data_IF_185054458039
#
_entry.id   IF_185054458039
#
_cell.length_a   1.000
_cell.length_b   1.000
_cell.length_c   1.000
_cell.angle_alpha   90.00
_cell.angle_beta   90.00
_cell.angle_gamma   90.00
#
_symmetry.space_group_name_H-M   'P 1'
#
loop_
_entity.id
_entity.type
_entity.pdbx_description
1 polymer ?
#
# COMPACT_ATOMS: atom_id res chain seq x y z
N UNK A 1 -30.64 -0.26 11.06
CA UNK A 1 -29.93 -1.74 11.33
C UNK A 1 -28.97 -2.58 10.30
N UNK A 2 -28.51 -2.46 9.72
CA UNK A 2 -28.19 -3.56 9.38
C UNK A 2 -28.10 -5.04 9.79
N UNK A 3 -28.44 -6.17 9.03
CA UNK A 3 -28.41 -7.47 9.52
C UNK A 3 -26.78 -7.67 9.28
N UNK A 4 -26.44 -8.24 10.34
CA UNK A 4 -25.35 -8.99 10.15
C UNK A 4 -25.26 -10.59 9.89
N UNK A 5 -24.78 -11.39 9.45
CA UNK A 5 -24.86 -13.02 9.37
C UNK A 5 -24.33 -13.11 10.81
N UNK A 6 -24.69 -14.41 11.02
CA UNK A 6 -23.27 -15.22 12.12
C UNK A 6 -21.96 -15.29 12.00
N UNK A 7 -21.54 -15.69 10.73
CA UNK A 7 -20.32 -15.25 10.53
C UNK A 7 -19.81 -14.11 10.69
N UNK A 8 -20.54 -13.02 9.74
CA UNK A 8 -20.13 -11.73 9.95
C UNK A 8 -20.01 -11.00 11.47
N UNK A 9 -20.84 -11.29 12.41
CA UNK A 9 -20.60 -10.80 13.88
C UNK A 9 -19.54 -11.29 14.71
N UNK A 10 -19.61 -13.05 14.34
CA UNK A 10 -17.96 -13.43 14.71
C UNK A 10 -16.61 -13.15 14.52
N UNK A 11 -16.69 -12.55 12.65
CA UNK A 11 -15.72 -11.59 12.98
C UNK A 11 -15.40 -10.21 13.01
N UNK A 12 -16.48 -9.42 13.80
CA UNK A 12 -16.72 -8.09 14.03
C UNK A 12 -16.42 -8.08 15.57
N UNK A 13 -16.85 -9.44 16.18
CA UNK A 13 -16.68 -9.30 17.58
C UNK A 13 -15.38 -9.98 18.26
N UNK A 14 -14.28 -10.08 16.97
CA UNK A 14 -13.42 -10.83 17.19
C UNK A 14 -12.20 -9.79 17.57
N UNK A 15 -11.76 -9.57 18.76
CA UNK A 15 -10.85 -8.78 19.13
C UNK A 15 -9.46 -9.36 19.03
N UNK A 16 -9.21 -10.26 19.87
CA UNK A 16 -8.09 -10.86 20.67
C UNK A 16 -7.47 -11.96 20.20
N UNK A 17 -7.70 -11.86 18.68
CA UNK A 17 -6.79 -13.04 18.27
C UNK A 17 -6.85 -12.30 16.60
N UNK A 18 -5.63 -13.02 15.99
CA UNK A 18 -5.09 -13.18 14.58
C UNK A 18 -6.21 -13.66 13.15
N UNK A 19 -7.23 -12.71 12.88
CA UNK A 19 -8.16 -13.26 11.98
C UNK A 19 -8.29 -13.11 10.51
N UNK A 20 -8.47 -14.56 9.88
CA UNK A 20 -8.03 -14.28 8.23
C UNK A 20 -9.54 -14.56 7.65
N UNK A 21 -10.33 -13.47 6.98
CA UNK A 21 -11.19 -13.27 6.30
C UNK A 21 -11.20 -13.89 4.89
N UNK A 22 -11.76 -15.10 4.76
CA UNK A 22 -12.02 -15.75 3.18
C UNK A 22 -13.51 -15.80 2.76
N UNK A 23 -13.58 -14.73 1.45
CA UNK A 23 -15.39 -14.73 1.72
C UNK A 23 -14.99 -14.29 -0.09
N UNK A 24 -16.43 -14.73 -1.08
CA UNK A 24 -16.63 -14.58 -2.11
C UNK A 24 -16.81 -12.95 -2.51
N UNK A 25 -16.54 -12.42 -3.77
CA UNK A 25 -16.92 -11.38 -4.03
C UNK A 25 -18.50 -10.61 -3.73
N UNK A 26 -19.22 -9.93 -3.37
CA UNK A 26 -20.13 -8.80 -2.76
C UNK A 26 -20.98 -9.74 -1.08
N UNK A 27 -20.17 -10.78 -0.94
CA UNK A 27 -19.97 -11.17 0.29
C UNK A 27 -20.23 -9.92 1.90
N UNK A 28 -19.64 -8.47 1.84
CA UNK A 28 -19.76 -7.68 2.45
C UNK A 28 -18.20 -7.63 3.42
N UNK A 29 -17.31 -8.31 2.63
CA UNK A 29 -15.57 -8.30 3.59
C UNK A 29 -15.39 -6.25 3.68
N UNK A 30 -15.33 -5.69 3.12
CA UNK A 30 -15.45 -4.30 3.80
C UNK A 30 -15.92 -3.94 4.62
N UNK A 31 -17.45 -4.13 4.37
CA UNK A 31 -18.38 -3.31 5.51
C UNK A 31 -17.87 -4.28 6.90
N UNK A 32 -17.18 -5.66 6.87
CA UNK A 32 -17.13 -6.25 8.19
C UNK A 32 -16.06 -5.72 8.81
N UNK A 33 -15.01 -5.71 7.98
CA UNK A 33 -13.80 -4.54 8.06
C UNK A 33 -13.93 -3.75 8.76
N UNK A 34 -14.83 -2.46 7.94
CA UNK A 34 -15.18 -1.27 8.88
C UNK A 34 -15.68 -1.40 9.97
N UNK A 35 -16.60 -2.10 10.22
CA UNK A 35 -17.59 -2.39 10.89
C UNK A 35 -16.45 -3.00 12.32
N UNK A 36 -15.62 -3.79 12.27
CA UNK A 36 -14.87 -4.33 13.11
C UNK A 36 -13.92 -3.56 13.69
N UNK A 37 -13.16 -2.05 12.85
CA UNK A 37 -12.57 -1.19 13.29
C UNK A 37 -13.06 -0.35 14.32
N UNK A 38 -14.63 0.00 13.85
CA UNK A 38 -15.32 0.81 14.86
C UNK A 38 -16.20 -0.29 16.05
N UNK A 39 -15.79 -1.13 15.88
CA UNK A 39 -16.00 -1.88 17.38
C UNK A 39 -14.84 -2.27 18.30
N UNK A 40 -13.56 -1.63 17.38
CA UNK A 40 -12.53 -2.11 18.35
C UNK A 40 -12.27 -0.92 18.91
N UNK A 41 -12.65 0.78 18.08
CA UNK A 41 -13.13 1.75 18.97
C UNK A 41 -13.92 1.80 19.73
N UNK A 42 -15.40 1.40 19.86
CA UNK A 42 -16.10 1.32 20.63
C UNK A 42 -16.05 0.80 22.05
N UNK A 43 -15.34 -0.04 22.11
CA UNK A 43 -15.27 -1.21 23.38
C UNK A 43 -14.14 -0.79 23.91
N UNK A 44 -13.24 -0.10 23.40
CA UNK A 44 -12.39 0.71 24.27
C UNK A 44 -10.94 -0.51 23.57
N UNK A 45 -11.09 -1.35 23.33
CA UNK A 45 -10.23 -2.19 22.92
C UNK A 45 -9.07 -1.81 22.32
N UNK A 46 -9.21 -0.99 21.68
CA UNK A 46 -8.05 0.25 20.84
C UNK A 46 -8.11 1.53 20.73
N UNK A 47 -7.10 2.08 20.96
CA UNK A 47 -7.20 3.72 20.78
C UNK A 47 -7.26 3.79 19.28
N UNK A 48 -7.56 5.18 18.65
CA UNK A 48 -7.16 5.43 17.19
C UNK A 48 -5.57 5.31 16.70
N UNK A 49 -4.43 5.91 17.90
CA UNK A 49 -3.06 5.67 17.16
C UNK A 49 -2.73 4.15 16.94
N UNK A 50 -3.59 2.80 17.51
CA UNK A 50 -3.12 1.55 17.62
C UNK A 50 -3.57 0.79 16.68
N UNK A 51 -3.77 1.86 15.50
CA UNK A 51 -4.81 0.65 14.25
C UNK A 51 -4.42 1.35 12.98
N UNK A 52 -3.82 0.53 12.13
CA UNK A 52 -3.12 0.36 10.78
C UNK A 52 -4.31 -0.06 10.35
N UNK A 53 -4.71 0.62 9.16
CA UNK A 53 -5.06 -0.51 8.26
C UNK A 53 -5.03 -0.13 7.04
N UNK A 54 -4.81 -0.88 5.84
CA UNK A 54 -4.10 -0.32 4.61
C UNK A 54 -4.65 -1.58 3.38
N UNK A 55 -4.73 -0.63 2.33
CA UNK A 55 -5.45 -2.20 0.83
C UNK A 55 -4.28 -1.27 -0.59
N UNK A 56 -4.57 -2.10 -1.37
CA UNK A 56 -3.96 -2.03 -2.76
C UNK A 56 -4.14 -0.24 -3.14
N UNK A 57 -4.90 0.11 -3.26
CA UNK A 57 -5.33 0.99 -4.12
C UNK A 57 -6.08 2.33 -3.22
N UNK A 58 -5.36 3.64 -3.36
CA UNK A 58 -6.12 4.82 -2.93
C UNK A 58 -7.30 4.51 -2.93
N UNK A 59 -8.31 4.50 -4.07
CA UNK A 59 -9.32 4.97 -4.26
C UNK A 59 -10.19 3.50 -3.03
N UNK A 60 -9.67 2.68 -2.77
CA UNK A 60 -10.19 1.50 -1.65
C UNK A 60 -9.92 1.65 -0.62
N UNK A 61 -8.87 2.63 -0.40
CA UNK A 61 -8.15 3.42 1.29
C UNK A 61 -9.25 4.89 1.58
N UNK A 62 -9.80 5.46 0.73
CA UNK A 62 -10.46 6.49 0.82
C UNK A 62 -12.01 5.64 1.13
N UNK A 63 -12.33 5.22 0.53
CA UNK A 63 -13.77 4.04 0.59
C UNK A 63 -13.61 3.49 2.23
N UNK A 64 -12.70 2.99 2.41
CA UNK A 64 -12.90 2.19 3.75
C UNK A 64 -12.59 3.45 5.15
N UNK A 65 -11.75 4.65 4.72
CA UNK A 65 -11.69 5.63 5.66
C UNK A 65 -13.33 6.53 5.71
N UNK A 66 -13.87 6.50 4.54
CA UNK A 66 -15.00 7.54 4.89
C UNK A 66 -16.30 6.04 5.34
N UNK A 67 -15.96 5.29 5.03
CA UNK A 67 -16.84 3.89 5.75
C UNK A 67 -16.74 3.77 7.61
N UNK A 68 -15.19 3.81 8.21
CA UNK A 68 -15.13 4.02 9.15
C UNK A 68 -15.36 5.02 10.09
N UNK A 69 -14.73 6.31 9.14
CA UNK A 69 -15.26 7.65 9.87
C UNK A 69 -17.23 7.18 10.32
N UNK A 70 -17.93 7.37 9.39
CA UNK A 70 -19.45 7.24 9.56
C UNK A 70 -19.82 6.36 10.87
N UNK A 71 -19.13 4.68 10.51
CA UNK A 71 -19.75 4.01 11.53
C UNK A 71 -19.47 4.50 13.11
N UNK A 72 -18.51 4.95 13.37
CA UNK A 72 -17.36 5.38 14.60
C UNK A 72 -18.42 6.71 14.66
N UNK A 73 -18.90 7.86 14.09
CA UNK A 73 -20.17 8.49 14.37
C UNK A 73 -21.36 7.99 14.36
N UNK A 74 -21.81 7.15 14.04
CA UNK A 74 -22.59 6.17 14.22
C UNK A 74 -23.03 5.31 15.27
N UNK A 75 -21.75 5.01 16.22
CA UNK A 75 -21.38 4.28 17.29
C UNK A 75 -21.97 4.99 18.25
N UNK A 76 -21.37 6.43 18.22
CA UNK A 76 -21.82 7.16 20.00
C UNK A 76 -19.95 7.06 20.30
N UNK A 77 -18.91 6.77 19.93
CA UNK A 77 -18.24 7.14 20.14
C UNK A 77 -16.90 7.94 19.76
N UNK A 78 -16.18 7.96 20.66
CA UNK A 78 -15.23 9.19 20.82
C UNK A 78 -14.16 9.23 19.44
N UNK A 79 -14.48 10.81 18.73
CA UNK A 79 -14.13 11.03 17.80
C UNK A 79 -12.70 11.94 17.53
N UNK A 80 -12.38 11.74 19.35
CA UNK A 80 -11.06 12.25 19.65
C UNK A 80 -9.90 11.90 18.89
N UNK A 81 -8.68 11.91 18.34
CA UNK A 81 -8.00 11.35 17.88
C UNK A 81 -7.95 10.42 16.55
N UNK A 82 -9.11 10.19 15.78
CA UNK A 82 -9.46 9.78 14.48
C UNK A 82 -8.38 9.85 13.89
N UNK A 83 -7.55 11.49 13.77
CA UNK A 83 -6.28 11.70 12.49
C UNK A 83 -5.13 10.85 13.04
N UNK A 84 -5.03 10.64 14.49
CA UNK A 84 -3.93 9.71 14.36
C UNK A 84 -3.81 8.15 13.85
N UNK A 85 -5.47 7.69 13.57
CA UNK A 85 -5.32 6.23 12.83
C UNK A 85 -5.07 6.44 11.39
N UNK A 86 -4.21 5.60 10.80
CA UNK A 86 -3.86 4.91 9.57
C UNK A 86 -4.68 4.35 8.66
N UNK A 87 -4.93 5.44 8.07
CA UNK A 87 -5.88 4.85 6.59
C UNK A 87 -5.46 5.02 5.30
N UNK A 88 -5.06 3.81 4.58
CA UNK A 88 -4.38 4.38 3.20
C UNK A 88 -3.99 3.26 2.49
N UNK A 89 -2.86 3.47 1.62
CA UNK A 89 -1.97 2.40 0.89
C UNK A 89 -1.25 1.43 1.54
N UNK A 90 -0.54 0.46 1.49
CA UNK A 90 0.60 -0.28 1.83
C UNK A 90 2.15 0.78 1.80
N UNK A 91 1.94 1.38 0.75
CA UNK A 91 3.16 2.25 -0.09
C UNK A 91 2.94 3.82 0.78
N UNK A 92 1.96 4.39 1.05
CA UNK A 92 1.89 5.10 2.14
C UNK A 92 2.20 5.35 3.76
N UNK A 93 1.69 3.64 4.08
CA UNK A 93 2.46 3.84 5.45
C UNK A 93 3.77 3.11 5.74
N UNK A 94 4.77 2.69 4.28
CA UNK A 94 5.94 2.76 4.17
C UNK A 94 6.60 3.84 4.35
N UNK A 95 5.95 4.59 3.59
CA UNK A 95 6.61 6.20 3.47
C UNK A 95 6.42 6.78 4.56
N UNK A 96 5.56 6.68 5.43
CA UNK A 96 4.96 7.40 6.47
C UNK A 96 5.84 6.92 7.25
N UNK A 97 6.22 5.61 8.23
CA UNK A 97 7.41 5.27 9.10
C UNK A 97 8.39 5.71 8.97
N UNK A 98 8.85 5.51 7.22
CA UNK A 98 10.47 6.56 7.23
C UNK A 98 10.69 7.86 7.47
N UNK A 99 9.51 7.93 6.34
CA UNK A 99 9.35 10.04 7.22
C UNK A 99 9.16 10.45 8.72
N UNK A 100 9.11 9.41 9.36
CA UNK A 100 9.03 10.03 10.81
C UNK A 100 9.99 9.05 11.42
N UNK A 101 10.55 8.16 11.28
CA UNK A 101 11.51 7.31 12.21
C UNK A 101 12.82 7.25 11.47
N UNK A 102 12.91 7.51 10.26
CA UNK A 102 14.41 7.53 9.83
C UNK A 102 14.44 8.90 9.21
N UNK A 103 15.47 9.14 10.12
CA UNK A 103 16.15 11.15 9.70
C UNK A 103 16.76 11.02 8.38
N UNK A 104 17.22 10.40 8.28
CA UNK A 104 18.09 9.83 6.66
C UNK A 104 17.00 10.47 5.65
N UNK A 105 15.82 10.14 5.79
CA UNK A 105 15.30 10.07 4.09
C UNK A 105 13.81 11.27 4.37
N UNK A 106 14.31 12.09 5.11
CA UNK A 106 13.42 13.18 5.10
C UNK A 106 13.06 13.83 4.39
N UNK A 107 15.16 14.30 3.60
CA UNK A 107 14.82 14.70 2.53
C UNK A 107 14.42 14.32 1.08
N UNK A 108 14.46 13.36 1.15
CA UNK A 108 13.63 12.36 -0.11
C UNK A 108 12.33 12.54 -0.52
N UNK A 109 12.37 12.02 -1.51
CA UNK A 109 10.89 12.44 -2.46
C UNK A 109 10.82 10.68 -3.15
N UNK A 110 9.21 10.70 -3.49
CA UNK A 110 9.19 9.05 -4.20
C UNK A 110 9.13 9.65 -5.51
N UNK A 111 10.56 9.01 -5.97
CA UNK A 111 10.40 9.05 -7.68
C UNK A 111 9.11 8.28 -8.78
N UNK A 112 8.56 9.59 -9.18
CA UNK A 112 7.50 9.20 -10.19
C UNK A 112 8.52 8.88 -11.24
N UNK A 113 7.35 7.06 -12.01
CA UNK A 113 7.98 7.15 -13.22
C UNK A 113 9.08 7.97 -14.46
N UNK A 114 8.52 9.41 -14.40
CA UNK A 114 8.84 9.93 -15.46
C UNK A 114 11.05 10.51 -14.44
N UNK A 115 10.70 10.85 -13.36
CA UNK A 115 11.61 11.31 -12.57
C UNK A 115 12.95 9.95 -12.92
N UNK A 116 12.03 8.67 -12.36
CA UNK A 116 12.66 7.44 -12.60
C UNK A 116 13.80 7.18 -13.82
N UNK A 117 12.75 7.27 -15.14
CA UNK A 117 13.34 7.47 -16.48
C UNK A 117 14.35 8.31 -16.46
N UNK A 118 14.13 9.88 -16.00
CA UNK A 118 15.33 10.87 -15.97
C UNK A 118 16.16 10.73 -15.58
N UNK A 119 15.93 9.96 -14.32
CA UNK A 119 17.15 9.50 -13.78
C UNK A 119 18.17 8.53 -14.37
N UNK A 120 17.74 7.84 -14.89
CA UNK A 120 18.49 6.82 -15.26
C UNK A 120 19.06 7.15 -16.50
N UNK A 121 18.61 8.11 -17.38
CA UNK A 121 18.73 8.37 -18.67
C UNK A 121 20.33 9.63 -17.97
N UNK A 122 19.89 10.14 -17.13
CA UNK A 122 21.07 11.32 -16.67
C UNK A 122 22.60 10.52 -16.07
N UNK A 123 22.08 9.58 -15.92
CA UNK A 123 23.42 9.12 -15.14
C UNK A 123 23.48 7.36 -16.08
N UNK A 124 23.14 7.59 -17.74
CA UNK A 124 23.22 6.09 -18.29
C UNK A 124 24.28 5.36 -18.33
N UNK A 125 25.31 5.72 -18.16
CA UNK A 125 26.53 4.92 -18.18
C UNK A 125 26.90 4.53 -16.71
N UNK A 126 26.42 4.86 -15.56
CA UNK A 126 26.62 4.42 -14.29
C UNK A 126 25.19 3.60 -14.25
N UNK A 127 24.39 3.67 -14.39
CA UNK A 127 22.96 2.85 -14.04
C UNK A 127 23.41 1.43 -14.72
N UNK A 128 24.25 1.72 -16.51
CA UNK A 128 24.75 0.54 -16.65
C UNK A 128 23.49 0.38 -18.17
N UNK A 129 22.67 1.39 -18.17
CA UNK A 129 21.53 1.59 -19.27
C UNK A 129 22.77 1.45 -20.99
N UNK A 130 23.80 2.36 -21.11
CA UNK A 130 24.16 2.35 -22.23
C UNK A 130 25.22 1.86 -22.40
N UNK A 131 25.76 0.88 -21.69
CA UNK A 131 26.70 -0.56 -21.27
C UNK A 131 25.84 -1.66 -21.49
N UNK A 132 24.24 -1.73 -21.29
CA UNK A 132 23.84 -3.16 -21.16
C UNK A 132 23.53 -3.57 -22.95
N UNK A 133 24.26 -4.28 -23.23
CA UNK A 133 24.00 -5.35 -24.82
C UNK A 133 22.54 -5.70 -24.81
N UNK A 134 22.21 -5.78 -25.72
CA UNK A 134 20.68 -6.15 -26.08
C UNK A 134 20.67 -6.85 -27.37
N UNK A 135 20.34 -8.16 -27.63
CA UNK A 135 19.90 -8.74 -28.69
C UNK A 135 19.04 -8.78 -29.44
N UNK A 136 18.71 -7.80 -30.08
CA UNK A 136 16.68 -7.39 -31.06
C UNK A 136 17.35 -7.72 -32.54
N UNK A 137 16.66 -8.75 -32.68
CA UNK A 137 16.45 -9.32 -34.39
C UNK A 137 18.00 -9.86 -34.74
N UNK A 138 18.30 -10.38 -33.87
CA UNK A 138 19.88 -11.31 -34.50
C UNK A 138 20.76 -10.65 -34.60
N UNK A 139 20.42 -8.88 -34.12
CA UNK A 139 21.78 -7.61 -34.20
C UNK A 139 22.08 -7.27 -32.59
N UNK A 140 23.13 -7.72 -32.34
CA UNK A 140 23.62 -7.02 -30.68
C UNK A 140 24.21 -5.67 -30.67
N UNK A 141 23.11 -5.00 -30.18
CA UNK A 141 23.46 -3.28 -30.32
C UNK A 141 23.56 -2.88 -28.87
N UNK A 142 24.12 -2.34 -27.74
CA UNK A 142 23.66 -1.33 -26.64
C UNK A 142 22.10 -0.58 -26.77
N UNK A 143 21.75 -0.68 -25.63
CA UNK A 143 20.84 0.18 -25.29
C UNK A 143 21.20 1.79 -25.04
N UNK A 144 19.98 2.81 -25.83
CA UNK A 144 20.19 3.89 -25.95
C UNK A 144 19.30 5.01 -25.14
N UNK A 145 20.39 5.82 -24.73
CA UNK A 145 19.52 7.22 -23.95
C UNK A 145 18.04 7.13 -24.51
N UNK A 146 17.31 7.47 -23.60
CA UNK A 146 15.80 8.47 -23.83
C UNK A 146 15.01 7.18 -25.56
N UNK A 147 15.64 6.41 -25.54
CA UNK A 147 14.83 5.46 -26.49
C UNK A 147 14.61 4.33 -25.72
N UNK A 148 15.39 3.44 -25.20
CA UNK A 148 15.54 2.30 -24.67
C UNK A 148 15.12 2.45 -22.65
N UNK A 149 15.08 3.29 -22.40
CA UNK A 149 14.93 3.45 -21.18
C UNK A 149 14.15 2.93 -20.21
N UNK A 150 12.82 2.93 -20.71
CA UNK A 150 11.45 2.17 -20.27
C UNK A 150 11.95 0.84 -20.38
N UNK A 151 11.46 0.60 -21.01
CA UNK A 151 12.53 -1.37 -21.76
C UNK A 151 13.53 -1.82 -20.66
N UNK A 152 14.74 -0.50 -20.37
CA UNK A 152 15.52 -0.91 -19.25
C UNK A 152 15.22 -1.19 -18.01
N UNK A 153 13.97 0.00 -17.65
CA UNK A 153 13.37 -0.21 -16.11
C UNK A 153 12.84 -1.17 -16.11
N UNK A 154 12.01 -1.58 -16.76
CA UNK A 154 11.33 -2.52 -17.07
C UNK A 154 11.53 -4.29 -16.99
N UNK A 155 12.78 -4.74 -17.16
CA UNK A 155 13.56 -5.14 -17.38
C UNK A 155 14.40 -5.98 -15.86
N UNK A 156 14.79 -4.65 -15.18
CA UNK A 156 15.24 -4.23 -13.94
C UNK A 156 14.16 -4.68 -12.91
N UNK A 157 12.72 -4.42 -13.05
CA UNK A 157 11.97 -4.51 -12.00
C UNK A 157 11.82 -6.07 -12.17
N UNK A 158 11.70 -6.97 -13.32
CA UNK A 158 11.54 -8.41 -13.40
C UNK A 158 12.74 -8.48 -12.68
N UNK A 159 14.03 -8.30 -12.38
CA UNK A 159 15.48 -9.12 -11.60
C UNK A 159 15.39 -8.65 -10.74
N UNK A 160 14.58 -7.70 -9.72
CA UNK A 160 14.49 -7.74 -8.83
C UNK A 160 13.49 -8.28 -7.79
N UNK A 161 12.59 -9.08 -8.60
CA UNK A 161 11.73 -10.06 -8.37
C UNK A 161 12.19 -11.32 -8.17
N UNK A 162 13.19 -12.09 -9.21
CA UNK A 162 14.02 -13.02 -9.52
C UNK A 162 14.50 -13.31 -7.89
N UNK A 163 14.21 -14.27 -7.48
CA UNK A 163 15.48 -15.10 -6.38
C UNK A 163 16.45 -15.46 -6.84
N UNK A 164 17.47 -14.81 -6.95
CA UNK A 164 19.39 -15.64 -7.44
C UNK A 164 18.85 -16.63 -6.38
N UNK A 165 18.73 -17.86 -7.44
CA UNK A 165 19.67 -19.28 -6.65
C UNK A 165 21.07 -19.55 -6.61
N UNK A 166 21.33 -19.42 -5.58
CA UNK A 166 22.95 -19.41 -5.22
C UNK A 166 23.51 -20.90 -5.31
#
# INVERSE_FOLDING_TARGET
MTAYTASQRSAIECVDSTLQIIACAGSGKTQVISQRIANLLASGAAEPRNIVAFTFTEKAAAELKDRVMRLVAESGASTVGLAEMFIGTMHAYCLNLLQQHVPETFRFNVLTDITSRMLVDRYSKQSGLTTCPATVQGGTRNLKRFVDSQLYLSVLGILREDEIDE
#
